data_IF_989841467328
#
_entry.id   IF_989841467328
#
_cell.length_a   1.000
_cell.length_b   1.000
_cell.length_c   1.000
_cell.angle_alpha   90.00
_cell.angle_beta   90.00
_cell.angle_gamma   90.00
#
_symmetry.space_group_name_H-M   'P 1'
#
loop_
_entity.id
_entity.type
_entity.pdbx_description
1 polymer ?
#
# COMPACT_ATOMS: atom_id res chain seq x y z
N UNK A 1 5.10 -4.09 -12.69
CA UNK A 1 6.20 -3.69 -12.24
C UNK A 1 7.50 -4.77 -11.84
N UNK A 2 6.71 -6.24 -11.68
CA UNK A 2 8.24 -7.26 -11.92
C UNK A 2 8.59 -7.37 -12.78
N UNK A 3 8.00 -6.98 -13.96
CA UNK A 3 8.49 -6.92 -15.50
C UNK A 3 9.77 -5.54 -15.63
N UNK A 4 9.37 -4.67 -15.31
CA UNK A 4 10.25 -3.63 -14.95
C UNK A 4 11.47 -4.11 -14.07
N UNK A 5 11.31 -4.22 -12.77
CA UNK A 5 12.71 -4.76 -11.97
C UNK A 5 13.31 -6.05 -12.58
N UNK A 6 12.06 -6.96 -13.48
CA UNK A 6 13.50 -7.89 -13.83
C UNK A 6 14.41 -7.12 -14.93
N UNK A 7 13.93 -6.75 -15.86
CA UNK A 7 14.46 -5.31 -16.89
C UNK A 7 15.80 -4.90 -16.19
N UNK A 8 15.73 -4.10 -15.39
CA UNK A 8 16.15 -3.24 -14.57
C UNK A 8 17.50 -4.40 -14.38
N UNK A 9 17.71 -5.41 -13.52
CA UNK A 9 18.36 -6.34 -13.33
C UNK A 9 19.20 -6.90 -14.00
N UNK A 10 18.55 -7.49 -15.18
CA UNK A 10 19.00 -8.03 -16.37
C UNK A 10 20.21 -7.55 -16.92
N UNK A 11 19.34 -5.95 -17.27
CA UNK A 11 20.09 -4.70 -18.21
C UNK A 11 21.41 -3.99 -17.36
N UNK A 12 21.46 -4.58 -15.89
CA UNK A 12 21.89 -3.69 -15.16
C UNK A 12 22.12 -2.75 -15.36
N UNK A 13 20.83 -2.06 -14.99
CA UNK A 13 20.63 -0.41 -14.90
C UNK A 13 20.13 -0.06 -13.20
N UNK A 14 20.90 -0.83 -12.00
CA UNK A 14 20.72 -0.42 -10.94
C UNK A 14 21.87 0.64 -10.28
N UNK A 15 21.27 1.54 -9.75
CA UNK A 15 21.71 2.68 -8.78
C UNK A 15 21.39 3.07 -7.71
N UNK A 16 22.25 2.79 -6.59
CA UNK A 16 21.55 2.41 -5.64
C UNK A 16 21.73 3.53 -4.48
N UNK A 17 23.09 4.32 -5.08
CA UNK A 17 23.36 5.28 -4.58
C UNK A 17 23.55 5.53 -3.15
N UNK A 18 23.28 6.67 -2.06
CA UNK A 18 23.49 6.51 -0.83
C UNK A 18 22.59 5.61 0.10
N UNK A 19 21.59 5.12 -0.49
CA UNK A 19 21.49 3.98 0.13
C UNK A 19 21.88 2.67 0.31
N UNK A 20 23.02 2.30 -0.96
CA UNK A 20 23.40 1.00 -0.66
C UNK A 20 23.82 0.06 0.63
N UNK A 21 24.33 1.15 1.48
CA UNK A 21 24.96 0.83 2.98
C UNK A 21 23.89 -0.08 3.89
N UNK A 22 22.24 0.75 3.10
CA UNK A 22 21.08 0.42 4.45
C UNK A 22 20.14 -0.52 3.60
N UNK A 23 20.64 -1.10 2.24
CA UNK A 23 19.80 -1.76 1.75
C UNK A 23 20.26 -3.73 1.86
N UNK A 24 19.22 -4.26 2.07
CA UNK A 24 19.70 -5.71 2.39
C UNK A 24 18.72 -6.65 1.25
N UNK A 25 18.69 -7.73 1.29
CA UNK A 25 18.53 -8.58 0.25
C UNK A 25 18.18 -8.87 -1.11
N UNK A 26 19.05 -7.51 -1.94
CA UNK A 26 18.80 -7.26 -2.98
C UNK A 26 18.89 -8.14 -3.77
N UNK A 27 19.59 -9.43 -3.59
CA UNK A 27 19.82 -10.45 -3.96
C UNK A 27 18.47 -11.25 -4.57
N UNK A 28 17.67 -11.33 -3.17
CA UNK A 28 16.66 -12.19 -3.70
C UNK A 28 15.96 -11.27 -4.14
N UNK A 29 15.63 -9.88 -4.26
CA UNK A 29 14.65 -9.54 -4.55
C UNK A 29 15.34 -9.74 -6.23
N UNK A 30 16.25 -9.55 -6.75
CA UNK A 30 16.45 -10.20 -7.90
C UNK A 30 16.10 -11.69 -7.96
N UNK A 31 16.37 -12.67 -7.56
CA UNK A 31 15.92 -14.43 -7.82
C UNK A 31 14.31 -14.10 -7.88
N UNK A 32 13.46 -13.28 -7.18
CA UNK A 32 12.29 -13.09 -7.16
C UNK A 32 11.32 -12.71 -8.08
N UNK A 33 12.30 -11.67 -8.70
CA UNK A 33 12.06 -11.32 -10.25
C UNK A 33 12.63 -11.70 -11.64
N UNK A 34 13.58 -12.51 -11.30
CA UNK A 34 14.09 -13.58 -12.52
C UNK A 34 12.91 -14.94 -13.28
N UNK A 35 12.13 -14.67 -12.72
CA UNK A 35 10.75 -15.96 -13.16
C UNK A 35 9.55 -14.80 -14.11
N UNK A 36 10.02 -13.12 -13.81
CA UNK A 36 9.00 -12.36 -14.55
C UNK A 36 9.34 -11.47 -15.64
N UNK A 37 9.84 -12.06 -16.49
CA UNK A 37 10.61 -11.85 -18.14
C UNK A 37 9.49 -10.52 -18.44
N UNK A 38 10.07 -9.25 -19.11
CA UNK A 38 9.16 -8.71 -19.65
C UNK A 38 8.21 -8.96 -21.03
N UNK A 39 8.80 -10.09 -21.46
CA UNK A 39 8.02 -10.66 -22.50
C UNK A 39 6.52 -11.65 -21.81
N UNK A 40 7.06 -12.26 -20.31
CA UNK A 40 5.59 -13.32 -19.64
C UNK A 40 4.71 -12.44 -19.30
N UNK A 41 5.46 -11.11 -18.67
CA UNK A 41 4.48 -10.21 -18.46
C UNK A 41 3.51 -9.66 -19.27
N UNK A 42 4.33 -9.79 -20.67
CA UNK A 42 3.37 -8.90 -21.48
C UNK A 42 2.40 -9.88 -22.11
N UNK A 43 2.52 -10.99 -21.36
CA UNK A 43 1.42 -12.12 -22.11
C UNK A 43 0.14 -12.29 -20.89
N UNK A 44 0.48 -11.70 -19.73
CA UNK A 44 -0.27 -11.58 -18.88
C UNK A 44 -0.84 -10.18 -18.95
N UNK A 45 -0.59 -9.20 -18.96
CA UNK A 45 -1.19 -7.88 -19.08
C UNK A 45 -1.43 -7.37 -20.10
N UNK A 46 -0.99 -7.69 -20.77
CA UNK A 46 -1.74 -7.02 -22.37
C UNK A 46 -0.75 -6.44 -23.11
N UNK A 47 0.77 -5.75 -21.68
CA UNK A 47 1.19 -4.27 -22.50
C UNK A 47 2.51 -4.88 -23.07
N UNK A 48 2.56 -4.33 -24.20
CA UNK A 48 3.78 -4.84 -24.79
C UNK A 48 5.08 -4.98 -24.57
N UNK A 49 5.91 -5.99 -24.86
CA UNK A 49 7.07 -6.04 -24.11
C UNK A 49 7.92 -5.11 -24.40
N UNK A 50 8.37 -4.33 -25.38
CA UNK A 50 8.73 -3.52 -25.64
C UNK A 50 8.88 -1.97 -25.29
N UNK A 51 7.53 -2.09 -24.68
CA UNK A 51 7.33 -0.96 -23.58
C UNK A 51 7.09 -1.15 -21.83
N UNK A 52 7.68 -2.30 -21.67
CA UNK A 52 7.88 -2.68 -20.39
C UNK A 52 9.42 -2.11 -19.87
N UNK A 53 10.06 -2.95 -21.27
CA UNK A 53 11.34 -2.10 -21.24
C UNK A 53 12.09 -0.81 -21.80
N UNK A 54 11.36 -0.17 -22.49
CA UNK A 54 11.77 1.18 -22.64
C UNK A 54 10.91 1.83 -21.29
N UNK A 55 10.01 1.66 -20.14
CA UNK A 55 9.63 1.87 -19.14
C UNK A 55 10.93 1.82 -18.12
N UNK A 56 11.45 0.82 -17.68
CA UNK A 56 12.50 0.50 -16.91
C UNK A 56 13.59 0.95 -17.45
N UNK A 57 13.95 1.10 -18.52
CA UNK A 57 15.68 1.76 -19.10
C UNK A 57 15.08 3.75 -19.04
N UNK A 58 13.56 3.70 -19.12
CA UNK A 58 13.40 5.50 -19.10
C UNK A 58 13.41 6.12 -17.81
N UNK A 59 13.21 5.08 -16.35
CA UNK A 59 12.75 5.16 -15.43
C UNK A 59 14.48 5.35 -14.80
N UNK A 60 15.08 4.32 -15.07
CA UNK A 60 16.74 4.65 -15.10
C UNK A 60 17.57 5.36 -15.20
N UNK A 61 17.60 5.75 -16.32
CA UNK A 61 18.30 7.07 -17.71
C UNK A 61 17.63 8.46 -16.75
N UNK A 62 16.66 8.31 -16.24
CA UNK A 62 15.68 9.85 -15.87
C UNK A 62 16.28 9.95 -14.69
N UNK A 63 17.68 11.08 -14.71
CA UNK A 63 18.12 11.71 -13.16
C UNK A 63 16.80 11.93 -11.95
N UNK A 64 15.52 12.57 -12.76
CA UNK A 64 14.80 13.38 -11.45
C UNK A 64 13.34 12.09 -11.87
N UNK A 65 13.15 10.83 -11.48
CA UNK A 65 12.17 10.47 -12.01
C UNK A 65 11.38 9.98 -10.48
N UNK A 66 10.14 9.98 -10.85
CA UNK A 66 9.76 8.47 -9.22
C UNK A 66 8.47 8.05 -10.05
N UNK A 67 8.66 6.60 -9.59
CA UNK A 67 7.53 5.71 -9.49
C UNK A 67 6.49 6.12 -8.31
N UNK A 68 5.13 6.42 -8.53
CA UNK A 68 3.99 7.01 -7.83
C UNK A 68 3.14 6.12 -8.07
N UNK A 69 3.00 5.51 -6.64
CA UNK A 69 1.12 5.17 -6.36
C UNK A 69 0.52 5.15 -5.54
N UNK A 70 -1.17 4.98 -5.80
CA UNK A 70 -1.79 5.18 -4.59
C UNK A 70 -3.32 4.11 -4.63
N UNK A 71 -4.48 4.48 -4.22
CA UNK A 71 -5.35 4.14 -3.97
C UNK A 71 -5.83 2.98 -5.28
N UNK A 72 -5.79 3.25 -6.33
CA UNK A 72 -5.86 1.92 -7.50
C UNK A 72 -5.04 0.65 -7.71
N UNK A 73 -3.34 1.29 -6.88
CA UNK A 73 -2.82 0.30 -6.64
C UNK A 73 -2.91 -0.65 -6.00
N UNK A 74 -3.00 0.19 -4.57
CA UNK A 74 -3.46 -0.73 -3.01
C UNK A 74 -4.87 -1.07 -3.03
N UNK A 75 -5.90 -1.08 -3.44
CA UNK A 75 -6.64 -1.69 -3.38
C UNK A 75 -6.70 -2.63 -4.23
N UNK A 76 -5.96 -3.35 -4.88
CA UNK A 76 -6.05 -4.58 -5.82
C UNK A 76 -5.88 -5.48 -4.87
N UNK A 77 -6.05 -6.99 -5.34
CA UNK A 77 -5.30 -8.20 -4.53
C UNK A 77 -4.12 -8.58 -3.59
N UNK A 78 -3.47 -7.79 -4.41
CA UNK A 78 -1.81 -7.62 -4.17
C UNK A 78 -1.42 -6.26 -3.83
N UNK A 79 -2.59 -5.04 -3.44
CA UNK A 79 -1.99 -4.33 -2.90
C UNK A 79 -0.79 -3.50 -2.79
N UNK A 80 -0.86 -4.13 -1.01
CA UNK A 80 0.40 -4.24 -0.36
C UNK A 80 1.91 -4.61 -1.23
N UNK A 81 1.82 -5.38 -1.75
CA UNK A 81 3.32 -6.17 -2.65
C UNK A 81 3.58 -4.96 -3.79
N UNK A 82 2.50 -4.74 -4.45
CA UNK A 82 2.40 -3.54 -5.65
C UNK A 82 3.00 -2.46 -5.17
N UNK A 83 2.58 -2.27 -3.50
CA UNK A 83 2.84 -0.42 -3.35
C UNK A 83 4.55 -0.95 -2.59
N UNK A 84 5.25 -1.93 -2.56
CA UNK A 84 6.22 -2.37 -2.11
C UNK A 84 7.18 -2.43 -2.81
N UNK A 85 6.79 -2.88 -4.19
CA UNK A 85 7.64 -3.00 -5.52
C UNK A 85 7.81 -1.55 -5.69
N UNK A 86 6.38 -0.71 -5.70
CA UNK A 86 7.01 0.38 -6.44
C UNK A 86 8.44 1.26 -5.29
N UNK A 87 8.08 1.17 -4.24
CA UNK A 87 9.06 1.66 -3.65
C UNK A 87 10.62 1.08 -3.60
N UNK A 88 10.28 -0.35 -4.18
CA UNK A 88 11.96 -1.05 -4.61
C UNK A 88 12.24 -0.48 -5.86
N UNK A 89 11.92 -0.48 -7.27
CA UNK A 89 11.80 0.70 -8.27
C UNK A 89 12.41 1.90 -7.90
N UNK A 90 11.98 2.89 -6.97
CA UNK A 90 12.38 3.67 -7.12
C UNK A 90 13.80 3.71 -6.19
N UNK A 91 14.14 2.57 -5.48
CA UNK A 91 15.86 2.44 -4.78
C UNK A 91 16.32 1.94 -5.11
N UNK A 92 16.26 1.41 -5.99
CA UNK A 92 17.31 0.75 -7.12
C UNK A 92 17.77 1.54 -8.36
N UNK A 93 16.80 2.46 -8.57
CA UNK A 93 16.93 3.01 -9.46
C UNK A 93 17.26 5.00 -8.99
N UNK A 94 18.13 4.73 -7.70
CA UNK A 94 18.43 6.02 -6.85
C UNK A 94 17.21 7.23 -6.86
N UNK A 95 15.93 7.19 -6.79
CA UNK A 95 14.66 7.96 -6.79
C UNK A 95 14.16 7.76 -5.30
N UNK A 96 14.52 7.26 -4.55
CA UNK A 96 13.94 7.09 -2.83
C UNK A 96 14.90 8.19 -2.50
N UNK A 97 13.82 9.23 -1.76
CA UNK A 97 14.52 10.17 -1.08
C UNK A 97 15.54 11.08 -1.68
N UNK A 98 15.33 11.11 -2.76
CA UNK A 98 16.45 12.00 -3.70
C UNK A 98 15.04 13.44 -4.05
N UNK A 99 16.09 14.04 -4.30
CA UNK A 99 15.70 15.59 -4.96
C UNK A 99 15.12 15.26 -6.25
N UNK A 100 13.81 15.82 -6.28
CA UNK A 100 13.21 15.39 -7.34
C UNK A 100 12.85 13.73 -7.45
N UNK A 101 12.84 12.90 -6.61
CA UNK A 101 12.36 11.80 -7.07
C UNK A 101 11.32 11.62 -6.14
N UNK A 102 11.42 10.24 -5.47
CA UNK A 102 9.94 10.20 -4.13
C UNK A 102 10.37 10.29 -3.12
N UNK A 103 9.91 11.53 -2.70
CA UNK A 103 10.41 12.05 -1.41
C UNK A 103 9.47 11.40 0.18
N UNK A 104 9.91 11.80 1.39
CA UNK A 104 9.05 11.55 2.38
C UNK A 104 8.72 13.30 2.61
N UNK A 105 7.09 13.13 3.28
CA UNK A 105 6.73 14.57 3.61
C UNK A 105 7.53 15.08 5.07
N UNK A 106 7.81 15.89 5.11
CA UNK A 106 7.74 16.62 6.63
C UNK A 106 6.68 17.64 7.08
N UNK A 107 5.93 17.11 8.04
CA UNK A 107 4.82 17.93 7.69
C UNK A 107 5.16 19.42 9.18
N UNK A 108 4.22 20.35 8.41
CA UNK A 108 4.68 21.42 9.59
C UNK A 108 4.07 21.20 11.02
N UNK A 109 3.38 20.69 11.11
CA UNK A 109 2.64 19.68 12.59
C UNK A 109 3.01 18.02 12.90
N UNK A 110 4.36 17.26 13.96
CA UNK A 110 4.02 16.11 13.30
C UNK A 110 3.18 15.42 14.27
N UNK A 111 1.88 15.29 13.40
CA UNK A 111 0.56 14.12 14.39
C UNK A 111 1.11 13.20 15.08
N UNK A 112 1.94 11.99 14.42
CA UNK A 112 2.46 10.94 14.94
C UNK A 112 3.52 11.40 16.13
N UNK A 113 4.06 12.61 16.00
CA UNK A 113 5.24 12.29 17.06
C UNK A 113 4.24 13.88 18.74
N UNK A 114 3.31 13.86 17.83
CA UNK A 114 2.02 14.66 19.26
C UNK A 114 1.08 13.65 19.58
N UNK A 115 1.17 12.57 18.48
CA UNK A 115 0.11 11.39 19.42
C UNK A 115 1.30 10.55 20.17
N UNK A 116 2.37 10.09 19.87
CA UNK A 116 3.37 9.36 20.65
C UNK A 116 3.22 10.27 21.93
N UNK A 117 3.46 11.31 22.34
CA UNK A 117 3.58 11.71 23.57
C UNK A 117 2.32 11.89 24.52
N UNK A 118 1.08 11.45 24.01
CA UNK A 118 -0.09 11.71 24.72
C UNK A 118 -0.32 9.80 24.93
N UNK A 119 0.43 9.26 24.61
CA UNK A 119 0.85 7.58 24.74
C UNK A 119 0.31 6.73 23.44
N UNK A 120 -0.41 7.60 22.14
CA UNK A 120 -0.73 6.71 21.37
C UNK A 120 0.79 6.65 20.47
N UNK A 121 1.21 5.30 20.31
CA UNK A 121 2.23 4.61 19.69
C UNK A 121 1.82 4.03 18.64
N UNK A 122 1.97 4.88 18.10
CA UNK A 122 2.54 4.04 16.52
C UNK A 122 0.91 3.25 16.04
N UNK A 123 1.33 1.78 15.94
CA UNK A 123 0.10 1.25 15.43
C UNK A 123 -0.09 -0.55 16.02
N UNK A 124 -0.92 -1.24 16.14
CA UNK A 124 -0.77 -2.45 16.75
C UNK A 124 -0.86 -2.26 18.17
N UNK A 125 -1.74 -1.11 18.36
CA UNK A 125 -1.68 -1.20 20.16
C UNK A 125 -3.28 -2.15 20.81
N UNK A 126 -4.20 -1.95 19.52
CA UNK A 126 -5.41 -3.10 19.38
C UNK A 126 -5.30 -3.26 18.59
N UNK A 127 -6.37 -5.15 18.59
CA UNK A 127 -6.70 -5.69 17.64
C UNK A 127 -8.13 -5.77 17.71
N UNK A 128 -8.23 -6.52 16.20
CA UNK A 128 -9.69 -6.62 16.73
C UNK A 128 -10.04 -8.25 17.08
N UNK A 129 -11.09 -8.68 17.43
CA UNK A 129 -11.05 -9.81 17.88
C UNK A 129 -11.46 -11.17 16.83
N UNK A 130 -11.69 -10.74 15.92
CA UNK A 130 -12.21 -11.99 14.48
C UNK A 130 -11.08 -11.93 13.44
N UNK A 131 -10.37 -10.91 13.50
CA UNK A 131 -9.36 -10.72 12.29
C UNK A 131 -7.91 -10.81 13.00
N UNK A 132 -7.86 -10.27 13.90
CA UNK A 132 -6.37 -10.12 14.34
C UNK A 132 -5.75 -8.98 13.99
N UNK A 133 -6.60 -7.69 12.89
CA UNK A 133 -5.39 -6.79 12.73
C UNK A 133 -5.05 -5.69 13.44
N UNK A 134 -4.34 -4.81 13.18
CA UNK A 134 -3.80 -4.11 14.19
C UNK A 134 -4.69 -3.37 13.52
N UNK A 135 -5.12 -2.10 15.03
CA UNK A 135 -5.14 -0.72 14.67
C UNK A 135 -4.44 0.53 14.17
N UNK A 136 -4.06 1.33 14.07
CA UNK A 136 -2.74 2.77 13.67
C UNK A 136 -3.80 3.64 13.95
N UNK A 137 -2.86 4.49 14.89
CA UNK A 137 -3.32 6.09 15.76
C UNK A 137 -4.44 5.75 16.27
N UNK A 138 -5.28 4.82 16.35
CA UNK A 138 -6.48 4.07 17.59
C UNK A 138 -7.84 4.07 16.04
N UNK A 139 -7.24 4.25 14.70
CA UNK A 139 -8.51 3.83 14.14
C UNK A 139 -8.30 2.30 13.36
N UNK A 140 -9.07 1.68 13.30
CA UNK A 140 -9.48 0.09 13.15
C UNK A 140 -9.36 0.24 11.29
N UNK A 141 -8.89 -0.99 10.73
CA UNK A 141 -9.03 -1.44 9.36
C UNK A 141 -10.16 -1.13 8.78
N UNK A 142 -10.96 -0.64 7.80
CA UNK A 142 -12.29 -0.44 7.41
C UNK A 142 -12.43 -1.38 6.52
N UNK A 143 -11.83 -2.68 5.64
CA UNK A 143 -11.74 -3.72 6.00
C UNK A 143 -12.54 -4.63 6.31
N UNK A 144 -12.44 -4.47 7.68
CA UNK A 144 -12.64 -5.55 9.04
C UNK A 144 -14.07 -4.87 9.41
N UNK A 145 -14.76 -4.09 9.46
CA UNK A 145 -15.99 -3.66 9.74
C UNK A 145 -17.43 -3.83 9.55
N UNK A 146 -17.57 -4.65 8.75
CA UNK A 146 -18.14 -5.93 8.70
C UNK A 146 -18.42 -6.80 9.68
N UNK A 147 -16.85 -7.26 10.15
CA UNK A 147 -16.50 -8.10 10.96
C UNK A 147 -17.01 -7.64 12.56
N UNK A 148 -16.70 -6.91 12.60
CA UNK A 148 -17.03 -5.89 13.78
C UNK A 148 -18.51 -6.04 14.20
N UNK A 149 -19.20 -5.47 13.09
CA UNK A 149 -20.56 -5.32 13.39
C UNK A 149 -21.34 -6.80 13.40
N UNK A 150 -21.08 -7.91 12.82
CA UNK A 150 -21.36 -8.71 12.76
C UNK A 150 -20.73 -10.22 14.18
N UNK A 151 -20.03 -9.58 14.72
CA UNK A 151 -19.29 -10.07 16.13
C UNK A 151 -20.99 -10.72 17.09
N UNK A 152 -20.71 -11.67 17.70
CA UNK A 152 -21.69 -12.29 18.50
C UNK A 152 -21.12 -12.29 20.08
N UNK A 153 -20.42 -11.08 20.25
CA UNK A 153 -19.60 -11.00 21.26
C UNK A 153 -19.64 -9.62 22.30
N UNK A 154 -19.59 -9.29 23.11
CA UNK A 154 -19.48 -8.11 24.17
C UNK A 154 -19.14 -6.67 23.23
N UNK A 155 -17.80 -7.09 22.37
CA UNK A 155 -17.30 -6.02 21.61
C UNK A 155 -17.75 -5.99 19.97
N UNK A 156 -19.19 -6.06 20.02
CA UNK A 156 -20.05 -5.89 19.17
C UNK A 156 -20.28 -4.53 18.98
N UNK A 157 -19.68 -4.02 17.33
CA UNK A 157 -20.19 -2.16 17.05
C UNK A 157 -21.82 -3.34 17.23
N UNK A 158 -22.62 -2.06 17.54
CA UNK A 158 -23.93 -1.80 17.74
C UNK A 158 -24.59 -0.69 17.50
N UNK A 159 -23.99 0.45 17.09
CA UNK A 159 -24.17 1.75 16.96
C UNK A 159 -23.31 2.26 16.05
N UNK A 160 -23.57 2.97 15.03
CA UNK A 160 -22.75 3.61 13.75
C UNK A 160 -22.84 5.03 13.64
N UNK A 161 -22.41 6.10 13.43
CA UNK A 161 -22.53 7.45 12.95
C UNK A 161 -21.42 7.60 12.18
N UNK A 162 -21.93 7.67 10.53
CA UNK A 162 -21.62 8.19 9.63
C UNK A 162 -21.36 9.52 8.79
N UNK A 163 -20.24 9.85 9.06
CA UNK A 163 -20.00 11.63 8.63
C UNK A 163 -19.25 11.85 7.16
N UNK A 164 -19.78 12.32 6.54
CA UNK A 164 -19.52 12.55 4.87
C UNK A 164 -18.55 11.78 4.01
N UNK A 165 -19.84 10.68 4.03
CA UNK A 165 -19.57 9.42 3.35
C UNK A 165 -20.55 8.22 2.92
N UNK A 166 -20.21 7.70 1.93
CA UNK A 166 -20.67 6.05 2.32
C UNK A 166 -19.54 4.95 2.59
N UNK A 167 -20.19 4.14 3.51
CA UNK A 167 -19.25 3.14 3.91
C UNK A 167 -19.81 1.84 2.85
N UNK A 168 -20.75 1.74 2.54
CA UNK A 168 -21.28 -0.07 1.64
C UNK A 168 -21.03 0.45 0.32
N UNK A 169 -20.57 1.83 -0.10
CA UNK A 169 -20.12 1.68 -1.36
C UNK A 169 -18.46 2.41 -1.48
N UNK A 170 -18.06 2.58 -0.52
CA UNK A 170 -16.45 2.77 -0.27
C UNK A 170 -15.26 1.98 0.18
N UNK A 171 -16.38 0.96 0.81
CA UNK A 171 -15.40 0.01 1.70
C UNK A 171 -15.32 -1.20 1.01
N UNK A 172 -14.32 -2.05 1.24
CA UNK A 172 -14.43 -3.91 0.44
C UNK A 172 -15.38 -4.33 0.76
N UNK A 173 -15.79 -5.37 0.00
CA UNK A 173 -17.11 -5.93 0.36
C UNK A 173 -17.59 -5.37 0.82
N UNK A 174 -18.78 -3.78 0.14
CA UNK A 174 -20.19 -3.59 0.14
C UNK A 174 -21.62 -4.49 0.62
N UNK A 175 -21.53 -5.58 -0.03
CA UNK A 175 -22.43 -6.53 -0.03
C UNK A 175 -22.71 -7.06 1.66
N UNK A 176 -21.42 -7.38 2.06
CA UNK A 176 -21.42 -7.87 3.24
C UNK A 176 -21.80 -6.43 3.91
N UNK A 177 -21.16 -5.75 4.21
CA UNK A 177 -21.18 -4.18 4.80
C UNK A 177 -22.44 -3.81 4.90
N UNK A 178 -23.46 -4.22 3.96
CA UNK A 178 -24.74 -3.99 3.85
C UNK A 178 -25.70 -4.57 4.71
N UNK A 179 -25.30 -5.89 4.29
CA UNK A 179 -25.94 -6.38 5.45
C UNK A 179 -25.80 -6.67 6.86
N UNK A 180 -24.30 -6.14 7.08
CA UNK A 180 -24.01 -5.32 8.31
C UNK A 180 -24.74 -4.35 9.42
N UNK A 181 -24.90 -3.55 8.24
CA UNK A 181 -25.57 -2.12 8.75
C UNK A 181 -26.85 -2.32 9.26
N UNK A 182 -27.91 -3.52 8.61
CA UNK A 182 -28.96 -3.74 8.91
C UNK A 182 -29.08 -4.61 10.20
N UNK A 183 -28.10 -4.98 10.38
CA UNK A 183 -27.87 -5.71 12.28
C UNK A 183 -27.95 -4.77 13.07
N UNK A 184 -27.06 -3.28 12.88
CA UNK A 184 -27.19 -2.38 13.87
C UNK A 184 -28.12 -1.93 14.40
N UNK A 185 -28.08 -1.81 15.90
CA UNK A 185 -29.51 -0.96 16.32
C UNK A 185 -29.42 0.44 16.38
N UNK A 186 -28.56 1.14 15.86
CA UNK A 186 -28.44 2.86 15.69
C UNK A 186 -27.64 3.21 14.47
N UNK A 187 -28.02 3.70 13.90
CA UNK A 187 -27.52 4.29 12.36
C UNK A 187 -27.54 5.90 12.32
N UNK A 188 -26.91 7.00 12.13
CA UNK A 188 -27.24 8.17 11.26
C UNK A 188 -26.13 8.05 10.81
N UNK A 189 -26.45 9.14 9.50
CA UNK A 189 -25.59 9.79 8.53
C UNK A 189 -26.11 11.40 8.57
N UNK A 190 -24.85 11.74 8.21
CA UNK A 190 -24.37 13.50 8.30
C UNK A 190 -23.87 13.30 7.29
N UNK A 191 -24.55 13.67 6.08
CA UNK A 191 -24.07 14.43 5.14
C UNK A 191 -24.24 16.05 4.61
#
# INVERSE_FOLDING_TARGET
MLGILNTLFDENLIEQGRLHSRLDDIAQIQLLCSDYSAAKVSSITGIKTLKIKELARKLANTPRACLFTRMGTSTQEFGGIATWLAYVINIITNHLDERGGLMFTKPAADIVELAALTGQKGHANRYQSKSGLPEFGGELPASTMADQILLEDDKQIKAMIVLAGNPILSSPNGRRLDKAFESLDFVVSID
#
